data_IF_174792451613
#
_entry.id   IF_174792451613
#
_cell.length_a   1.000
_cell.length_b   1.000
_cell.length_c   1.000
_cell.angle_alpha   90.00
_cell.angle_beta   90.00
_cell.angle_gamma   90.00
#
_symmetry.space_group_name_H-M   'P 1'
#
loop_
_entity.id
_entity.type
_entity.pdbx_description
1 polymer ?
#
# COMPACT_ATOMS: atom_id res chain seq x y z
N UNK A 1 2.77 12.73 -22.86
CA UNK A 1 3.92 11.49 -21.88
C UNK A 1 3.28 11.23 -20.42
N UNK A 2 3.57 10.47 -20.48
CA UNK A 2 3.37 10.05 -19.22
C UNK A 2 4.13 10.26 -17.68
N UNK A 3 4.13 10.36 -16.57
CA UNK A 3 4.93 11.13 -15.34
C UNK A 3 6.08 10.12 -15.34
N UNK A 4 5.59 9.01 -15.55
CA UNK A 4 6.30 7.35 -15.44
C UNK A 4 6.81 6.38 -16.57
N UNK A 5 7.16 7.80 -17.58
CA UNK A 5 7.51 7.26 -19.22
C UNK A 5 9.00 6.68 -18.88
N UNK A 6 9.22 5.09 -19.15
CA UNK A 6 10.52 4.48 -19.32
C UNK A 6 10.89 4.09 -18.04
N UNK A 7 9.95 4.23 -17.05
CA UNK A 7 9.78 3.71 -15.21
C UNK A 7 9.60 1.68 -15.70
N UNK A 8 10.20 1.82 -14.27
CA UNK A 8 9.95 0.25 -14.26
C UNK A 8 9.63 0.03 -12.93
N UNK A 9 8.53 -0.35 -12.62
CA UNK A 9 7.89 -0.85 -11.29
C UNK A 9 7.95 -2.01 -10.62
N UNK A 10 7.84 -2.68 -9.41
CA UNK A 10 7.35 -3.42 -8.53
C UNK A 10 6.30 -3.05 -7.58
N UNK A 11 5.10 -3.55 -7.57
CA UNK A 11 4.33 -3.45 -7.13
C UNK A 11 3.84 -4.94 -6.18
N UNK A 12 4.37 -5.15 -4.89
CA UNK A 12 3.40 -5.93 -4.44
C UNK A 12 1.75 -5.81 -3.85
N UNK A 13 1.34 -6.87 -4.22
CA UNK A 13 -0.51 -7.09 -3.60
C UNK A 13 -1.36 -6.54 -4.94
N UNK A 14 -0.56 -6.43 -5.82
CA UNK A 14 -1.75 -5.63 -7.37
C UNK A 14 -2.59 -6.62 -7.40
N UNK A 15 -2.91 -7.25 -7.31
CA UNK A 15 -4.11 -8.65 -7.56
C UNK A 15 -5.49 -7.74 -7.30
N UNK A 16 -5.86 -7.17 -6.64
CA UNK A 16 -7.32 -6.49 -6.48
C UNK A 16 -7.05 -5.01 -5.77
N UNK A 17 -8.11 -3.72 -5.82
CA UNK A 17 -7.89 -2.87 -4.86
C UNK A 17 -6.91 -1.83 -5.39
N UNK A 18 -6.62 -1.12 -4.27
CA UNK A 18 -5.69 -0.30 -4.69
C UNK A 18 -4.31 -0.73 -5.62
N UNK A 19 -3.61 -1.86 -5.33
CA UNK A 19 -2.91 -2.42 -6.17
C UNK A 19 -2.97 -2.44 -6.90
N UNK A 20 -4.11 -2.87 -7.82
CA UNK A 20 -4.90 -3.07 -9.27
C UNK A 20 -5.12 -1.79 -9.29
N UNK A 21 -5.22 -0.91 -9.11
CA UNK A 21 -5.71 0.69 -9.41
C UNK A 21 -4.20 1.22 -10.02
N UNK A 22 -3.49 1.06 -9.08
CA UNK A 22 -1.90 1.38 -9.34
C UNK A 22 -1.19 0.77 -10.33
N UNK A 23 -1.29 -0.27 -10.68
CA UNK A 23 -0.86 -1.58 -11.89
C UNK A 23 -1.30 -0.71 -13.05
N UNK A 24 -2.77 -0.37 -12.80
CA UNK A 24 -3.90 0.61 -13.95
C UNK A 24 -2.84 1.84 -14.91
N UNK A 25 -2.81 2.37 -13.45
CA UNK A 25 -2.20 3.84 -13.49
C UNK A 25 -0.97 3.75 -13.63
N UNK A 26 -0.09 2.54 -13.22
CA UNK A 26 1.55 3.11 -13.87
C UNK A 26 1.48 2.83 -15.13
N UNK A 27 1.14 1.99 -15.46
CA UNK A 27 0.53 1.55 -17.09
C UNK A 27 0.41 3.06 -17.55
N UNK A 28 -0.51 3.57 -17.83
CA UNK A 28 -0.98 4.84 -18.03
C UNK A 28 -0.30 5.85 -17.81
N UNK A 29 0.43 6.02 -17.04
CA UNK A 29 1.36 6.70 -17.27
C UNK A 29 2.96 6.63 -17.78
N UNK A 30 2.94 5.11 -18.42
CA UNK A 30 3.66 5.20 -18.75
C UNK A 30 5.08 4.01 -18.61
N UNK A 31 4.41 3.91 -17.51
CA UNK A 31 6.03 2.71 -16.68
C UNK A 31 5.24 1.04 -17.16
N UNK A 32 6.71 0.53 -16.89
CA UNK A 32 6.69 -1.12 -17.45
C UNK A 32 6.19 -1.57 -15.40
N UNK A 33 5.36 -2.72 -15.30
CA UNK A 33 4.94 -2.98 -14.17
C UNK A 33 5.34 -4.62 -14.17
N UNK A 34 5.72 -4.99 -12.85
CA UNK A 34 5.50 -6.16 -12.66
C UNK A 34 5.40 -6.33 -10.98
N UNK A 35 4.39 -7.54 -10.72
CA UNK A 35 3.87 -7.42 -9.65
C UNK A 35 4.19 -8.54 -8.73
N UNK A 36 4.01 -8.45 -7.75
CA UNK A 36 4.34 -9.92 -6.86
C UNK A 36 3.03 -10.37 -5.87
N UNK A 37 2.44 -10.95 -6.58
CA UNK A 37 1.20 -11.96 -5.33
C UNK A 37 1.02 -12.69 -5.01
N UNK A 38 0.25 -12.87 -3.27
CA UNK A 38 0.10 -14.62 -3.04
C UNK A 38 -0.64 -15.27 -3.74
N UNK A 39 -1.61 -14.77 -3.94
CA UNK A 39 -2.62 -15.77 -4.70
C UNK A 39 -2.53 -16.22 -6.78
N UNK A 40 -2.33 -17.91 -6.89
CA UNK A 40 -2.07 -17.72 -8.31
C UNK A 40 -3.33 -17.49 -8.92
N UNK A 41 -4.53 -17.94 -8.05
CA UNK A 41 -5.57 -17.33 -9.15
C UNK A 41 -5.57 -15.73 -9.40
N UNK A 42 -5.27 -14.89 -8.72
CA UNK A 42 -5.16 -13.55 -8.72
C UNK A 42 -3.94 -13.22 -10.30
N UNK A 43 -2.92 -13.84 -9.83
CA UNK A 43 -1.68 -13.77 -10.87
C UNK A 43 -2.06 -14.51 -12.21
N UNK A 44 -3.16 -15.21 -12.34
CA UNK A 44 -3.70 -15.40 -13.54
C UNK A 44 -4.67 -14.17 -14.03
N UNK A 45 -5.44 -14.10 -13.59
CA UNK A 45 -6.26 -12.55 -13.03
C UNK A 45 -5.57 -11.58 -13.70
N UNK A 46 -4.26 -11.61 -13.38
CA UNK A 46 -3.44 -9.99 -13.81
C UNK A 46 -3.46 -10.11 -15.19
N UNK A 47 -2.19 -11.60 -15.28
CA UNK A 47 -2.35 -11.74 -16.93
C UNK A 47 -3.15 -11.44 -17.96
N UNK A 48 -4.20 -12.64 -17.28
CA UNK A 48 -4.87 -12.76 -18.53
C UNK A 48 -6.28 -10.86 -18.70
N UNK A 49 -6.06 -9.88 -17.72
CA UNK A 49 -6.14 -8.37 -18.28
C UNK A 49 -5.12 -7.19 -18.78
N UNK A 50 -3.91 -8.16 -18.41
CA UNK A 50 -3.30 -6.97 -18.81
C UNK A 50 -2.33 -7.43 -19.90
N UNK A 51 -2.90 -8.49 -19.74
CA UNK A 51 -1.04 -10.16 -21.15
C UNK A 51 -0.27 -9.68 -20.74
N UNK A 52 1.13 -9.02 -21.68
CA UNK A 52 2.30 -9.10 -22.05
C UNK A 52 2.81 -7.92 -21.50
N UNK A 53 1.69 -6.52 -21.42
CA UNK A 53 1.85 -5.16 -20.21
C UNK A 53 3.01 -5.30 -18.86
N UNK A 54 2.32 -6.60 -18.31
CA UNK A 54 3.16 -6.95 -17.11
C UNK A 54 4.05 -7.68 -16.65
N UNK A 55 4.59 -7.81 -15.74
CA UNK A 55 5.06 -9.21 -15.50
C UNK A 55 4.59 -9.54 -13.66
N UNK A 56 3.78 -10.76 -14.07
CA UNK A 56 3.23 -11.24 -12.29
C UNK A 56 4.04 -12.51 -12.42
N UNK A 57 4.39 -12.40 -10.91
CA UNK A 57 4.65 -13.15 -10.07
C UNK A 57 4.01 -14.35 -8.79
N UNK A 58 3.72 -15.04 -8.57
CA UNK A 58 3.45 -15.61 -7.27
C UNK A 58 4.17 -15.78 -6.37
N UNK A 59 3.89 -15.02 -5.15
CA UNK A 59 4.90 -15.50 -3.92
C UNK A 59 4.36 -14.76 -2.67
N UNK A 60 4.79 -14.97 -1.22
CA UNK A 60 4.64 -14.10 -0.21
C UNK A 60 5.42 -13.53 0.11
N UNK A 61 4.97 -12.10 0.22
CA UNK A 61 5.84 -10.89 0.49
C UNK A 61 6.60 -10.73 1.98
N UNK A 62 5.89 -11.84 2.75
CA UNK A 62 6.92 -12.12 4.47
C UNK A 62 7.81 -12.94 3.96
N UNK A 63 7.58 -13.56 2.56
CA UNK A 63 9.08 -14.02 2.32
C UNK A 63 10.32 -13.78 1.80
N UNK A 64 11.61 -13.80 2.04
CA UNK A 64 12.87 -13.03 1.19
C UNK A 64 13.10 -13.27 0.32
N UNK A 65 12.94 -14.72 -0.36
CA UNK A 65 13.28 -15.64 -1.69
C UNK A 65 12.44 -15.43 -2.26
N UNK A 66 11.18 -15.06 -2.08
CA UNK A 66 9.86 -14.52 -3.14
C UNK A 66 10.03 -13.22 -3.43
N UNK A 67 10.52 -12.36 -2.55
CA UNK A 67 10.66 -10.99 -3.07
C UNK A 67 11.97 -10.97 -3.92
N UNK A 68 13.24 -11.44 -3.88
CA UNK A 68 14.36 -11.59 -4.77
C UNK A 68 13.92 -12.65 -5.47
N UNK A 69 13.05 -13.18 -5.66
CA UNK A 69 12.61 -13.83 -7.05
C UNK A 69 12.04 -12.72 -7.68
N UNK A 70 10.79 -12.23 -7.18
CA UNK A 70 10.12 -10.81 -7.88
C UNK A 70 11.01 -9.90 -7.99
N UNK A 71 11.96 -9.06 -7.73
CA UNK A 71 12.98 -8.34 -8.48
C UNK A 71 13.94 -8.69 -9.68
N UNK A 72 14.36 -10.39 -9.32
CA UNK A 72 14.82 -10.58 -10.45
C UNK A 72 14.55 -10.88 -11.97
N UNK A 73 12.94 -11.21 -11.73
CA UNK A 73 11.87 -11.60 -12.81
C UNK A 73 11.57 -10.33 -13.46
N UNK A 74 11.60 -8.92 -12.58
CA UNK A 74 11.43 -7.70 -13.01
C UNK A 74 12.39 -7.23 -13.95
N UNK A 75 13.69 -7.40 -13.48
CA UNK A 75 15.23 -6.55 -14.05
C UNK A 75 15.16 -8.05 -15.16
N UNK A 76 14.99 -9.17 -14.94
CA UNK A 76 14.93 -10.29 -16.32
C UNK A 76 14.58 -9.82 -17.67
N UNK A 77 13.43 -9.23 -17.29
CA UNK A 77 11.89 -8.67 -18.05
C UNK A 77 12.34 -7.61 -18.89
N UNK A 78 12.80 -6.59 -17.85
CA UNK A 78 12.62 -4.81 -18.04
C UNK A 78 13.91 -4.66 -18.10
N UNK A 79 14.87 -5.04 -17.71
CA UNK A 79 16.67 -4.77 -17.98
C UNK A 79 16.82 -3.75 -16.41
N UNK A 80 15.90 -2.96 -15.32
CA UNK A 80 15.93 -2.09 -14.83
C UNK A 80 15.00 -2.44 -13.24
N UNK A 81 14.93 -2.09 -12.55
CA UNK A 81 13.95 -1.56 -11.60
C UNK A 81 14.37 -0.36 -10.77
N UNK A 82 12.64 0.61 -10.91
CA UNK A 82 13.51 2.12 -10.58
C UNK A 82 12.57 2.37 -9.60
N UNK A 83 11.43 1.82 -9.09
CA UNK A 83 9.95 1.82 -8.00
C UNK A 83 9.69 0.51 -7.59
N UNK A 84 9.90 0.55 -6.15
CA UNK A 84 9.18 -0.62 -5.28
C UNK A 84 8.19 0.20 -4.73
N UNK A 85 7.06 -0.57 -4.59
CA UNK A 85 5.84 -0.49 -3.87
C UNK A 85 5.37 -1.52 -3.12
N UNK A 86 5.91 -0.95 -1.35
CA UNK A 86 5.26 -2.53 -0.78
C UNK A 86 3.79 -1.61 -0.17
N UNK A 87 2.83 -2.13 -0.79
CA UNK A 87 1.37 -1.92 -1.01
C UNK A 87 0.61 -3.32 -0.39
N UNK A 88 0.69 -4.55 -0.58
CA UNK A 88 0.37 -5.73 0.23
C UNK A 88 0.25 -5.57 1.65
N UNK A 89 -1.01 -5.46 2.45
CA UNK A 89 -1.74 -5.62 3.46
C UNK A 89 -2.86 -6.25 3.80
N UNK A 90 -2.71 -6.72 4.98
CA UNK A 90 -4.45 -7.53 5.71
C UNK A 90 -4.83 -6.38 6.53
N UNK A 91 -5.88 -6.64 7.10
CA UNK A 91 -6.62 -5.64 8.22
C UNK A 91 -7.23 -6.48 9.13
N UNK A 92 -7.64 -5.94 10.39
CA UNK A 92 -7.78 -6.77 12.02
C UNK A 92 -9.42 -6.47 12.18
N UNK A 93 -10.03 -5.82 11.10
CA UNK A 93 -11.85 -5.90 11.49
C UNK A 93 -12.00 -5.09 12.28
N UNK A 94 -10.77 -4.13 13.41
CA UNK A 94 -11.24 -3.85 14.94
C UNK A 94 -11.27 -4.67 15.50
N UNK A 95 -10.32 -6.34 15.72
CA UNK A 95 -10.58 -7.17 16.58
C UNK A 95 -9.96 -6.50 17.87
N UNK A 96 -10.56 -6.05 19.19
CA UNK A 96 -9.81 -5.49 20.10
C UNK A 96 -9.59 -6.24 21.43
N UNK A 97 -8.98 -5.33 22.00
CA UNK A 97 -8.43 -6.15 23.33
C UNK A 97 -9.06 -7.25 24.23
N UNK A 98 -10.57 -6.09 24.37
CA UNK A 98 -11.14 -6.87 25.18
C UNK A 98 -12.20 -8.32 24.97
N UNK A 99 -12.07 -8.31 23.63
CA UNK A 99 -13.16 -9.08 23.15
C UNK A 99 -12.42 -10.81 22.66
N UNK A 100 -10.87 -10.55 22.17
CA UNK A 100 -10.25 -11.30 21.69
C UNK A 100 -9.05 -11.87 22.74
N UNK A 101 -9.38 -13.13 22.37
CA UNK A 101 -8.54 -14.00 23.51
C UNK A 101 -6.80 -13.56 22.57
N UNK A 102 -6.03 -14.26 24.21
CA UNK A 102 -4.53 -13.72 24.18
C UNK A 102 -4.33 -14.52 22.96
N UNK A 103 -4.37 -16.42 22.89
CA UNK A 103 -3.87 -17.12 22.00
C UNK A 103 -3.87 -16.32 20.78
N UNK A 104 -5.65 -15.67 19.99
CA UNK A 104 -5.72 -14.83 18.74
C UNK A 104 -4.72 -13.60 18.63
N UNK A 105 -4.46 -12.75 19.77
CA UNK A 105 -3.65 -12.20 19.93
C UNK A 105 -2.22 -12.31 19.32
N UNK A 106 -1.76 -13.37 19.64
CA UNK A 106 -0.68 -13.53 19.31
C UNK A 106 -0.56 -14.03 18.19
N UNK A 107 -0.65 -14.62 17.56
CA UNK A 107 -1.28 -15.53 16.08
C UNK A 107 -1.41 -13.98 15.06
N UNK A 108 -2.09 -13.21 15.79
CA UNK A 108 -2.72 -11.94 14.65
C UNK A 108 -1.47 -11.13 14.67
N UNK A 109 -0.64 -11.09 15.62
CA UNK A 109 0.56 -10.24 15.77
C UNK A 109 1.26 -10.85 14.92
N UNK A 110 1.39 -11.86 14.68
CA UNK A 110 2.60 -12.48 13.87
C UNK A 110 2.28 -12.62 12.70
N UNK A 111 1.21 -12.95 12.30
CA UNK A 111 0.43 -13.06 10.90
C UNK A 111 0.36 -11.21 10.27
N UNK A 112 0.05 -10.36 11.03
CA UNK A 112 -0.44 -8.99 10.67
C UNK A 112 1.23 -7.89 10.51
N UNK A 113 2.15 -8.25 11.24
CA UNK A 113 3.00 -7.91 11.52
C UNK A 113 4.20 -8.40 10.60
N UNK A 114 3.74 -9.59 10.24
CA UNK A 114 4.54 -10.60 9.13
C UNK A 114 4.76 -9.41 7.37
N UNK A 115 2.78 -9.73 7.25
CA UNK A 115 2.79 -9.02 6.12
C UNK A 115 2.82 -7.47 6.00
N UNK A 116 2.15 -6.57 7.09
CA UNK A 116 2.35 -5.36 6.92
C UNK A 116 3.43 -4.83 7.39
N UNK A 117 4.60 -5.14 7.91
CA UNK A 117 5.76 -4.59 8.37
C UNK A 117 7.01 -5.53 7.88
N UNK A 118 7.03 -6.69 8.30
CA UNK A 118 8.40 -7.38 7.94
C UNK A 118 8.42 -7.40 6.66
N UNK A 119 7.12 -7.64 5.63
CA UNK A 119 7.55 -7.08 4.39
C UNK A 119 8.09 -6.39 3.90
N UNK A 120 7.85 -4.95 4.35
CA UNK A 120 8.60 -3.68 3.88
C UNK A 120 9.84 -3.41 3.87
N UNK A 121 10.19 -4.26 4.96
CA UNK A 121 11.81 -4.23 5.07
C UNK A 121 12.19 -5.51 4.22
N UNK A 122 11.96 -6.71 4.18
CA UNK A 122 12.29 -7.75 3.06
C UNK A 122 12.34 -6.99 1.46
N UNK A 123 11.01 -6.54 1.07
CA UNK A 123 11.08 -5.98 0.02
C UNK A 123 12.05 -4.84 -0.41
N UNK A 124 12.33 -3.85 0.19
CA UNK A 124 13.18 -3.13 0.12
C UNK A 124 14.61 -3.14 -0.06
N UNK A 125 14.55 -4.79 1.11
CA UNK A 125 16.38 -5.01 0.76
C UNK A 125 16.87 -6.16 -0.45
N UNK A 126 15.54 -6.60 -0.83
CA UNK A 126 15.64 -7.56 -2.37
C UNK A 126 15.65 -6.78 -3.39
N UNK A 127 14.52 -5.36 -3.24
CA UNK A 127 14.81 -4.46 -4.44
C UNK A 127 16.22 -3.11 -4.41
N UNK A 128 17.41 -3.20 -3.39
CA UNK A 128 17.79 -2.11 -2.75
C UNK A 128 18.91 -2.28 -4.29
N UNK A 129 19.84 -3.26 -4.36
CA UNK A 129 21.23 -3.06 -5.37
C UNK A 129 20.34 -2.49 -6.67
N UNK A 130 19.60 -2.86 -7.16
CA UNK A 130 18.53 -2.43 -8.32
C UNK A 130 18.31 -0.82 -8.68
N UNK A 131 17.29 -0.48 -6.76
CA UNK A 131 17.26 0.75 -6.61
C UNK A 131 18.45 2.10 -6.75
N UNK A 132 19.59 1.54 -6.31
CA UNK A 132 20.70 2.10 -6.13
C UNK A 132 21.19 2.74 -7.61
N UNK A 133 21.27 1.37 -8.49
CA UNK A 133 21.78 1.78 -10.07
C UNK A 133 20.92 2.81 -10.52
N UNK A 134 19.93 2.39 -10.70
CA UNK A 134 18.82 3.36 -10.53
C UNK A 134 18.80 4.71 -10.32
N UNK A 135 19.05 4.85 -8.75
CA UNK A 135 18.93 6.34 -8.09
C UNK A 135 17.17 6.40 -8.24
N UNK A 136 16.36 5.17 -8.09
CA UNK A 136 15.05 4.99 -8.04
C UNK A 136 14.26 5.39 -6.44
N UNK A 137 13.42 4.49 -6.03
CA UNK A 137 12.28 5.24 -5.32
C UNK A 137 11.51 4.08 -4.23
N UNK A 138 11.38 4.02 -3.30
CA UNK A 138 10.16 2.95 -2.43
C UNK A 138 9.32 4.10 -2.11
N UNK A 139 8.18 3.32 -2.45
CA UNK A 139 6.79 3.69 -1.62
C UNK A 139 6.30 2.94 -1.15
N UNK A 140 5.82 2.90 0.40
CA UNK A 140 5.08 2.29 0.93
C UNK A 140 3.55 2.53 1.42
N UNK A 141 2.55 1.50 1.08
CA UNK A 141 0.97 1.67 1.57
C UNK A 141 1.17 1.42 2.63
N UNK A 142 0.90 2.38 3.96
CA UNK A 142 0.45 3.21 5.25
C UNK A 142 -0.79 2.45 5.07
N UNK A 143 -1.66 3.96 5.89
CA UNK A 143 -3.03 3.85 6.30
C UNK A 143 -2.78 5.33 7.25
N UNK A 144 -4.44 5.89 7.37
CA UNK A 144 -4.81 6.89 8.50
C UNK A 144 -4.16 5.93 9.63
N UNK A 145 -4.41 4.68 10.27
CA UNK A 145 -4.07 4.19 11.34
C UNK A 145 -2.68 4.35 11.53
N UNK A 146 -1.59 4.75 10.62
CA UNK A 146 -0.08 4.93 10.63
C UNK A 146 -0.14 6.08 11.91
N UNK A 147 -1.40 7.19 11.74
CA UNK A 147 -1.29 8.32 12.45
C UNK A 147 -1.98 8.45 13.69
N UNK A 148 -3.04 8.08 13.25
CA UNK A 148 -4.65 8.09 14.34
C UNK A 148 -4.69 6.70 14.68
N UNK A 149 -5.19 6.71 16.14
CA UNK A 149 -6.51 5.41 16.25
C UNK A 149 -7.70 5.33 15.68
N UNK A 150 -8.26 4.31 16.05
CA UNK A 150 -9.94 3.87 15.43
C UNK A 150 -9.66 3.38 14.10
N UNK A 151 -8.48 3.04 13.24
CA UNK A 151 -8.81 2.86 12.00
C UNK A 151 -8.85 1.00 11.67
N UNK A 152 -8.41 0.83 12.85
CA UNK A 152 -8.40 -0.82 13.05
C UNK A 152 -7.97 -1.16 14.97
N UNK A 153 -7.91 -2.49 14.98
CA UNK A 153 -7.17 -2.68 16.24
C UNK A 153 -6.45 -2.65 16.47
N UNK A 154 -5.42 -2.87 17.57
CA UNK A 154 -3.98 -2.96 18.44
C UNK A 154 -3.09 -3.10 17.60
N UNK A 155 -3.30 -4.33 16.79
CA UNK A 155 -1.72 -5.05 16.04
C UNK A 155 -2.08 -4.73 14.83
N UNK A 156 -3.29 -4.03 13.97
CA UNK A 156 -3.36 -3.18 12.77
C UNK A 156 -2.90 -1.91 13.03
N UNK A 157 -2.89 -1.39 13.79
CA UNK A 157 -2.13 0.10 14.16
C UNK A 157 -1.06 0.14 14.30
N UNK A 158 -0.48 -0.71 15.27
CA UNK A 158 1.01 -1.12 15.36
C UNK A 158 1.22 -1.25 13.93
N UNK A 159 0.94 -1.93 13.26
CA UNK A 159 1.97 -2.54 12.12
C UNK A 159 1.73 -1.18 11.39
N UNK A 160 0.92 -0.10 11.46
CA UNK A 160 0.88 0.98 10.63
C UNK A 160 1.83 1.85 10.99
N UNK A 161 1.76 1.82 12.34
CA UNK A 161 2.91 3.01 12.92
C UNK A 161 4.45 2.61 12.84
N UNK A 162 4.80 1.18 12.92
CA UNK A 162 5.84 0.58 12.23
C UNK A 162 6.35 0.90 11.32
N UNK A 163 5.73 0.89 10.15
CA UNK A 163 5.63 1.24 8.78
C UNK A 163 6.19 2.46 9.03
N UNK A 164 5.55 3.89 9.04
CA UNK A 164 6.03 5.06 9.46
C UNK A 164 7.51 5.35 9.93
N UNK A 165 8.15 4.49 11.00
CA UNK A 165 9.15 4.07 12.06
C UNK A 165 10.60 3.87 10.27
N UNK A 166 9.93 2.49 9.85
CA UNK A 166 10.64 1.89 9.08
C UNK A 166 10.88 2.87 7.38
N UNK A 167 10.31 3.38 7.49
CA UNK A 167 9.51 4.53 6.25
C UNK A 167 10.82 5.61 6.59
N UNK A 168 11.26 6.27 7.83
CA UNK A 168 11.95 7.19 7.81
C UNK A 168 13.80 7.18 8.07
N UNK A 169 13.49 5.56 8.92
CA UNK A 169 14.69 5.18 8.87
C UNK A 169 15.69 4.91 7.18
N UNK A 170 14.60 4.27 6.28
CA UNK A 170 15.03 3.59 5.07
C UNK A 170 15.45 4.81 4.43
N UNK A 171 14.68 6.31 4.66
CA UNK A 171 14.61 7.61 3.78
C UNK A 171 16.36 8.01 4.54
N UNK A 172 16.66 8.01 5.71
CA UNK A 172 17.62 8.26 5.73
C UNK A 172 19.52 7.61 5.59
N UNK A 173 18.85 6.54 5.58
CA UNK A 173 20.37 5.80 5.30
C UNK A 173 20.47 4.76 3.97
N UNK A 174 19.52 5.23 3.16
CA UNK A 174 19.61 5.51 1.77
C UNK A 174 19.87 6.65 0.77
N UNK A 175 19.53 7.56 1.36
CA UNK A 175 19.98 8.96 0.89
C UNK A 175 21.47 9.04 0.68
N UNK A 176 21.82 9.77 -0.79
CA UNK A 176 21.31 10.37 -1.47
C UNK A 176 21.00 9.41 -2.57
N UNK A 177 21.07 8.01 -2.57
CA UNK A 177 20.72 6.93 -3.96
C UNK A 177 18.94 7.43 -4.26
N UNK A 178 18.54 6.78 -2.86
CA UNK A 178 17.38 5.93 -3.25
C UNK A 178 16.10 7.21 -1.95
N UNK A 179 15.27 7.35 -2.63
CA UNK A 179 14.32 8.43 -1.99
C UNK A 179 13.58 7.06 -1.51
N UNK A 180 12.86 7.62 -0.39
CA UNK A 180 11.60 6.46 0.39
C UNK A 180 10.77 7.34 1.07
N UNK A 181 9.35 7.08 0.62
CA UNK A 181 8.43 7.49 1.24
C UNK A 181 7.39 6.53 1.37
N UNK A 182 6.25 7.40 1.61
CA UNK A 182 4.97 6.63 2.30
C UNK A 182 3.64 7.43 1.49
N UNK A 183 2.44 6.72 1.50
CA UNK A 183 0.75 7.16 1.23
C UNK A 183 0.45 6.53 2.48
N UNK A 184 -0.87 7.64 3.11
CA UNK A 184 -1.49 6.83 3.63
C UNK A 184 -3.44 7.00 3.85
N UNK A 185 -3.28 6.26 2.90
CA UNK A 185 -4.97 6.35 3.00
C UNK A 185 -5.86 5.92 3.76
N UNK A 186 -7.22 6.84 3.34
CA UNK A 186 -8.65 6.51 4.22
C UNK A 186 -8.92 5.02 3.97
N UNK A 187 -10.10 5.04 4.91
CA UNK A 187 -11.51 3.92 3.90
C UNK A 187 -11.70 3.97 2.76
N UNK A 188 -11.67 2.85 1.85
CA UNK A 188 -11.82 3.70 0.44
C UNK A 188 -13.09 1.87 0.01
N UNK A 189 -13.47 2.19 -1.33
CA UNK A 189 -14.15 1.21 -1.78
C UNK A 189 -13.00 -0.15 -2.33
N UNK A 190 -12.95 -0.49 -1.23
CA UNK A 190 -12.38 -1.80 -1.56
C UNK A 190 -12.61 -2.98 -0.47
N UNK A 191 -12.54 -4.37 -0.71
CA UNK A 191 -12.81 -4.95 0.01
C UNK A 191 -11.17 -5.62 0.75
N UNK A 192 -10.84 -5.07 1.31
CA UNK A 192 -9.23 -5.87 2.06
C UNK A 192 -9.35 -6.30 3.03
N UNK A 193 -9.07 -7.86 2.77
CA UNK A 193 -8.91 -8.99 3.65
C UNK A 193 -8.69 -9.06 4.86
N UNK A 194 -8.88 -9.43 6.13
CA UNK A 194 -8.81 -9.89 7.26
C UNK A 194 -7.42 -10.57 7.57
N UNK A 195 -7.26 -10.99 8.49
CA UNK A 195 -6.54 -11.77 9.37
C UNK A 195 -6.84 -13.27 9.03
N UNK A 196 -6.54 -13.80 8.73
CA UNK A 196 -6.70 -15.84 8.47
C UNK A 196 -6.72 -16.23 10.51
N UNK A 197 -5.67 -15.44 10.82
CA UNK A 197 -5.70 -16.04 12.19
C UNK A 197 -6.72 -15.43 13.30
N UNK A 198 -7.70 -14.80 12.90
CA UNK A 198 -8.73 -14.22 13.20
C UNK A 198 -10.12 -14.69 12.98
N UNK A 199 -10.14 -15.63 11.84
CA UNK A 199 -11.17 -16.10 10.99
C UNK A 199 -11.30 -14.98 9.82
N UNK A 200 -10.87 -14.31 9.48
CA UNK A 200 -11.54 -13.26 9.19
C UNK A 200 -10.94 -13.18 7.28
N UNK A 201 -10.21 -13.78 7.16
CA UNK A 201 -9.79 -14.23 5.50
C UNK A 201 -10.85 -14.07 4.99
N UNK A 202 -11.79 -14.49 4.88
CA UNK A 202 -13.32 -13.97 3.90
C UNK A 202 -14.15 -12.69 4.07
N UNK A 203 -13.72 -12.17 5.19
CA UNK A 203 -14.33 -10.68 5.63
C UNK A 203 -14.25 -9.66 4.77
N UNK A 204 -14.91 -8.67 4.56
CA UNK A 204 -14.13 -7.48 3.48
C UNK A 204 -14.74 -6.00 4.48
N UNK A 205 -14.03 -5.29 3.86
CA UNK A 205 -14.24 -3.72 4.72
C UNK A 205 -16.17 -3.19 4.36
N UNK A 206 -16.31 -3.78 3.14
CA UNK A 206 -17.60 -3.80 2.67
C UNK A 206 -18.71 -4.75 3.13
N UNK A 207 -17.91 -5.58 3.44
CA UNK A 207 -19.36 -6.63 4.37
C UNK A 207 -19.74 -6.00 5.84
N UNK A 208 -18.57 -5.60 6.14
CA UNK A 208 -19.06 -4.86 7.66
C UNK A 208 -19.80 -3.81 7.99
N UNK A 209 -19.73 -2.81 7.08
CA UNK A 209 -19.68 -1.40 7.22
C UNK A 209 -20.23 -0.86 5.94
N UNK A 210 -21.60 0.35 6.59
CA UNK A 210 -22.19 0.97 5.26
C UNK A 210 -21.31 2.07 4.59
N UNK A 211 -21.48 1.85 3.61
CA UNK A 211 -20.87 2.88 2.59
C UNK A 211 -20.95 4.76 2.94
N UNK A 212 -21.87 4.78 3.06
CA UNK A 212 -22.84 5.92 3.35
C UNK A 212 -22.32 6.59 4.47
N UNK A 213 -22.06 5.73 6.05
CA UNK A 213 -22.05 5.84 7.06
C UNK A 213 -20.31 6.21 6.76
N UNK A 214 -19.40 5.35 6.35
CA UNK A 214 -17.90 5.73 5.75
C UNK A 214 -17.76 6.99 5.47
N UNK A 215 -18.35 7.53 4.49
CA UNK A 215 -18.37 9.34 3.95
C UNK A 215 -19.20 10.19 5.21
N UNK A 216 -19.86 9.97 5.65
CA UNK A 216 -20.58 10.93 6.24
C UNK A 216 -19.27 10.77 7.65
N UNK A 217 -18.41 10.13 8.02
CA UNK A 217 -17.60 10.30 8.64
C UNK A 217 -15.97 11.20 7.90
N UNK A 218 -16.27 11.06 6.94
CA UNK A 218 -14.69 11.66 6.29
C UNK A 218 -15.52 13.55 6.09
N UNK A 219 -14.72 14.34 6.31
CA UNK A 219 -14.67 15.84 5.91
C UNK A 219 -14.76 16.30 4.61
N UNK A 220 -14.31 15.19 3.83
CA UNK A 220 -14.98 15.67 2.40
C UNK A 220 -16.42 15.01 1.59
N UNK A 221 -16.25 14.29 2.49
CA UNK A 221 -17.88 13.77 2.50
C UNK A 221 -18.29 13.20 1.26
N UNK A 222 -17.35 12.06 1.08
CA UNK A 222 -17.29 11.00 0.03
C UNK A 222 -16.19 9.74 0.58
N UNK A 223 -17.00 8.30 -0.03
CA UNK A 223 -15.84 7.38 0.10
C UNK A 223 -15.28 7.27 -1.30
N UNK A 224 -13.48 7.34 -0.85
CA UNK A 224 -13.00 7.35 -2.18
C UNK A 224 -12.96 6.10 -2.88
N UNK A 225 -12.90 5.70 -4.00
CA UNK A 225 -12.54 4.66 -5.17
C UNK A 225 -10.78 4.74 -5.10
N UNK A 226 -10.14 3.70 -5.66
CA UNK A 226 -9.17 2.89 -5.29
C UNK A 226 -8.14 3.83 -5.85
N UNK A 227 -8.46 4.51 -7.31
CA UNK A 227 -8.61 5.36 -8.23
C UNK A 227 -8.09 6.75 -7.74
N UNK A 228 -8.69 7.27 -7.21
CA UNK A 228 -8.46 8.22 -6.38
C UNK A 228 -7.55 8.56 -5.64
N UNK A 229 -6.64 7.48 -5.02
CA UNK A 229 -5.38 7.06 -4.21
C UNK A 229 -4.58 7.45 -5.15
N UNK A 230 -4.20 7.00 -5.65
CA UNK A 230 -3.42 6.32 -7.32
C UNK A 230 -2.28 7.62 -7.48
N UNK A 231 -2.87 9.00 -7.83
CA UNK A 231 -2.07 10.29 -8.38
C UNK A 231 -0.84 10.33 -7.15
N UNK A 232 -0.92 10.32 -5.78
CA UNK A 232 0.16 10.49 -5.02
C UNK A 232 0.98 9.43 -5.06
N UNK A 233 0.84 8.12 -5.41
CA UNK A 233 1.62 7.34 -6.00
C UNK A 233 2.64 7.53 -7.03
N UNK A 234 1.78 7.98 -8.01
CA UNK A 234 2.57 8.49 -9.27
C UNK A 234 3.80 9.87 -9.28
N UNK A 235 2.93 10.74 -7.82
CA UNK A 235 3.86 11.89 -7.54
C UNK A 235 5.44 11.03 -6.93
N UNK A 236 5.29 10.08 -6.34
CA UNK A 236 5.99 9.72 -5.23
C UNK A 236 7.10 9.06 -6.11
N UNK A 237 6.53 8.43 -6.99
CA UNK A 237 7.72 7.26 -7.89
C UNK A 237 8.25 8.15 -9.02
N UNK A 238 7.42 9.36 -9.97
CA UNK A 238 8.12 10.22 -10.60
C UNK A 238 9.53 10.97 -9.97
N UNK A 239 10.50 10.50 -10.91
CA UNK A 239 11.99 11.65 -10.53
C UNK A 239 11.99 12.76 -10.85
N UNK A 240 11.41 13.39 -12.35
CA UNK A 240 11.30 14.00 -12.64
C UNK A 240 10.76 15.57 -11.94
N UNK A 241 9.43 14.84 -11.40
CA UNK A 241 8.93 15.96 -10.70
C UNK A 241 8.52 15.75 -8.92
N UNK A 242 9.69 14.62 -8.40
CA UNK A 242 9.31 14.86 -7.19
C UNK A 242 10.99 14.79 -6.64
N UNK A 243 11.78 14.83 -7.12
CA UNK A 243 13.40 15.16 -6.46
C UNK A 243 13.58 15.03 -4.88
N UNK A 244 12.91 16.11 -4.25
CA UNK A 244 13.43 16.59 -3.18
C UNK A 244 12.78 16.18 -2.34
N UNK A 245 11.70 14.79 -2.82
CA UNK A 245 10.72 14.17 -1.53
C UNK A 245 11.42 12.77 -1.49
N UNK A 246 11.79 12.69 0.06
CA UNK A 246 12.37 12.16 0.83
C UNK A 246 12.33 12.05 2.27
N UNK A 247 11.43 10.41 3.10
CA UNK A 247 10.71 10.37 4.23
C UNK A 247 9.47 11.27 4.78
N UNK A 248 8.76 11.46 3.26
CA UNK A 248 7.64 12.06 3.16
C UNK A 248 6.49 11.35 3.38
N UNK A 249 5.25 11.38 4.39
CA UNK A 249 4.05 10.81 4.54
C UNK A 249 2.94 11.73 4.07
N UNK A 250 2.17 11.05 2.72
CA UNK A 250 1.18 11.86 1.98
C UNK A 250 -0.12 11.38 2.60
N UNK A 251 -0.87 11.84 3.11
CA UNK A 251 -2.13 11.93 4.15
C UNK A 251 -3.09 11.75 3.19
N UNK A 252 -3.98 11.24 2.22
CA UNK A 252 -5.15 10.29 1.60
C UNK A 252 -5.68 9.87 2.14
N UNK A 253 -6.37 10.95 3.07
CA UNK A 253 -7.56 10.50 4.10
C UNK A 253 -8.84 11.29 4.13
N UNK A 254 -9.02 11.77 3.22
CA UNK A 254 -10.00 12.77 3.08
C UNK A 254 -10.54 13.64 4.27
N UNK A 255 -9.28 13.99 4.98
CA UNK A 255 -9.44 15.19 5.63
C UNK A 255 -9.81 14.87 7.49
N UNK A 256 -9.64 13.42 7.23
CA UNK A 256 -9.49 12.34 8.68
C UNK A 256 -8.67 13.07 9.77
N UNK A 257 -7.52 13.93 9.61
CA UNK A 257 -6.61 13.74 10.21
C UNK A 257 -7.11 15.59 11.12
N UNK A 258 -7.54 16.55 10.66
CA UNK A 258 -7.81 17.91 10.37
C UNK A 258 -9.64 17.73 10.89
N UNK A 259 -10.13 16.82 11.74
CA UNK A 259 -11.52 16.91 11.99
C UNK A 259 -11.77 17.53 13.15
N UNK A 260 -12.18 18.51 13.51
CA UNK A 260 -12.93 19.37 14.68
C UNK A 260 -13.56 18.42 15.88
N UNK A 261 -13.99 19.19 16.57
CA UNK A 261 -14.87 18.37 17.85
C UNK A 261 -16.22 18.44 16.82
N UNK A 262 -16.64 19.22 15.85
CA UNK A 262 -17.94 19.40 15.49
C UNK A 262 -18.23 18.73 13.93
N UNK A 263 -18.94 18.06 13.22
CA UNK A 263 -18.98 18.11 11.61
C UNK A 263 -18.70 19.28 11.12
N UNK A 264 -18.10 18.88 10.10
CA UNK A 264 -18.04 20.03 8.82
C UNK A 264 -18.94 20.63 8.70
N UNK A 265 -18.77 22.18 8.27
CA UNK A 265 -20.28 23.08 8.53
C UNK A 265 -20.39 22.43 6.40
N UNK A 266 -20.82 21.27 6.35
CA UNK A 266 -21.06 21.23 4.61
C UNK A 266 -22.12 22.89 3.94
N UNK A 267 -23.06 22.97 4.89
CA UNK A 267 -24.35 24.18 4.73
C UNK A 267 -24.16 25.45 4.59
N UNK A 268 -22.22 25.63 4.48
CA UNK A 268 -22.23 27.07 4.39
C UNK A 268 -22.31 27.07 2.56
N UNK A 269 -22.44 26.26 1.77
CA UNK A 269 -22.33 26.58 0.38
C UNK A 269 -23.40 25.96 -0.18
N UNK A 270 -24.49 25.08 0.23
CA UNK A 270 -25.95 24.69 0.39
C UNK A 270 -26.55 25.94 -0.13
N UNK A 271 -27.02 26.49 -1.34
CA UNK A 271 -28.12 27.25 -2.08
C UNK A 271 -29.43 27.19 -1.73
#
# INVERSE_FOLDING_TARGET
MGWLEGEVALITGGGSGLGWALVERFLEEGAQVAVLQRSQAKVDALKEHFGDKIVAIAGDVANYEDNVRAVQATVGHFGKLDCFVGNAGIWDHYADIVNTSGEQLEKAFDEIMGINTKSLILGAKAALDELVKSEGSIIFTLSNSALYSAGGGPVYTASKHAGVGIMKELAYELAPKVRVNAVAPSGMNVNIKGAASLGQENLGLLDARDPEKIARGMPLNFLPEPEDMTGSYVLLASRANNRPLTGVLINAECGLGIRGLRQPRAGFFED
#
